data_IF_461582340077
#
_entry.id   IF_461582340077
#
_cell.length_a   1.000
_cell.length_b   1.000
_cell.length_c   1.000
_cell.angle_alpha   90.00
_cell.angle_beta   90.00
_cell.angle_gamma   90.00
#
_symmetry.space_group_name_H-M   'P 1'
#
loop_
_entity.id
_entity.type
_entity.pdbx_description
1 polymer ?
#
# COMPACT_ATOMS: atom_id res chain seq x y z
N UNK A 1 10.93 107.71 -129.35
CA UNK A 1 9.52 106.91 -130.02
C UNK A 1 9.85 105.68 -130.89
N UNK A 2 10.21 104.37 -129.71
CA UNK A 2 10.47 103.41 -130.53
C UNK A 2 10.66 103.49 -132.52
N UNK A 3 12.26 103.67 -132.47
CA UNK A 3 12.77 103.73 -133.93
C UNK A 3 12.92 102.31 -134.23
N UNK A 4 11.67 101.68 -135.46
CA UNK A 4 11.84 100.75 -135.23
C UNK A 4 12.61 100.22 -136.61
N UNK A 5 13.51 99.12 -136.78
CA UNK A 5 14.58 98.56 -137.98
C UNK A 5 14.09 99.04 -139.28
N UNK A 6 12.56 99.15 -139.24
CA UNK A 6 11.83 99.32 -140.95
C UNK A 6 11.60 100.97 -140.86
N UNK A 7 11.68 101.29 -139.86
CA UNK A 7 11.55 102.63 -139.82
C UNK A 7 13.00 103.59 -140.16
N UNK A 8 13.83 103.21 -139.94
CA UNK A 8 15.44 103.53 -140.16
C UNK A 8 15.41 103.14 -142.18
N UNK A 9 15.19 102.26 -142.32
CA UNK A 9 14.89 101.45 -143.92
C UNK A 9 14.30 102.21 -145.05
N UNK A 10 13.15 103.02 -143.97
CA UNK A 10 12.20 103.55 -144.96
C UNK A 10 12.17 105.02 -144.96
N UNK A 11 13.32 105.77 -144.02
CA UNK A 11 13.70 106.72 -144.03
C UNK A 11 13.94 107.80 -145.46
N UNK A 12 13.48 108.43 -145.77
CA UNK A 12 14.08 109.29 -146.93
C UNK A 12 14.38 110.97 -146.43
N UNK A 13 15.37 111.38 -147.41
CA UNK A 13 16.04 112.64 -146.83
C UNK A 13 15.97 113.99 -148.13
N UNK A 14 15.70 115.07 -147.27
CA UNK A 14 15.74 116.14 -148.52
C UNK A 14 17.09 116.40 -149.08
N UNK A 15 16.84 116.92 -150.29
CA UNK A 15 17.84 117.19 -151.42
C UNK A 15 18.55 118.67 -151.21
N UNK A 16 19.55 119.18 -150.87
CA UNK A 16 20.31 120.29 -150.99
C UNK A 16 21.11 120.24 -152.85
N UNK A 17 21.77 121.75 -153.09
CA UNK A 17 22.75 121.36 -154.17
C UNK A 17 23.64 120.58 -153.70
N UNK A 18 23.80 119.77 -154.22
CA UNK A 18 24.79 118.94 -154.39
C UNK A 18 25.22 117.56 -153.05
N UNK A 19 23.78 117.30 -152.66
CA UNK A 19 24.04 115.96 -151.61
C UNK A 19 22.38 115.88 -150.62
N UNK A 20 22.56 115.40 -149.75
CA UNK A 20 20.96 115.65 -148.92
C UNK A 20 21.15 116.64 -147.99
N UNK A 21 19.93 116.88 -147.11
CA UNK A 21 20.45 117.98 -145.70
C UNK A 21 21.43 117.52 -144.58
N UNK A 22 22.55 117.70 -144.52
CA UNK A 22 23.39 117.31 -143.26
C UNK A 22 22.84 117.65 -142.11
N UNK A 23 21.65 118.25 -142.53
CA UNK A 23 21.11 119.28 -140.76
C UNK A 23 19.96 117.93 -140.31
N UNK A 24 19.45 117.46 -141.53
CA UNK A 24 18.17 116.34 -141.16
C UNK A 24 18.81 114.97 -140.97
N UNK A 25 19.79 114.74 -141.76
CA UNK A 25 20.37 113.57 -141.90
C UNK A 25 21.36 113.41 -140.16
N UNK A 26 21.61 114.35 -139.92
CA UNK A 26 22.29 114.54 -138.41
C UNK A 26 21.25 114.30 -137.66
N UNK A 27 20.33 114.93 -137.55
CA UNK A 27 19.35 114.63 -136.09
C UNK A 27 18.82 113.66 -136.41
N UNK A 28 18.19 113.00 -137.27
CA UNK A 28 18.05 111.73 -137.68
C UNK A 28 19.35 110.20 -136.95
N UNK A 29 20.52 110.61 -137.11
CA UNK A 29 21.32 109.69 -136.72
C UNK A 29 21.57 110.25 -135.61
N UNK A 30 21.12 111.19 -134.80
CA UNK A 30 21.40 111.53 -133.48
C UNK A 30 20.31 111.20 -132.77
N UNK A 31 18.92 110.79 -133.12
CA UNK A 31 17.63 110.20 -132.49
C UNK A 31 17.77 108.80 -132.81
N UNK A 32 18.56 108.14 -133.38
CA UNK A 32 18.70 106.13 -133.86
C UNK A 32 19.88 106.51 -132.67
N UNK A 33 20.97 107.28 -132.63
CA UNK A 33 21.68 106.96 -131.13
C UNK A 33 21.34 106.66 -130.16
N UNK A 34 20.04 107.78 -129.60
CA UNK A 34 19.34 108.46 -128.71
C UNK A 34 18.95 107.01 -128.26
N UNK A 35 18.38 106.53 -128.75
CA UNK A 35 16.94 104.83 -129.36
C UNK A 35 18.17 103.31 -129.22
N UNK A 36 18.88 103.73 -129.72
CA UNK A 36 19.90 102.60 -129.81
C UNK A 36 20.75 102.67 -128.15
N UNK A 37 21.17 103.50 -127.86
CA UNK A 37 22.00 103.97 -126.28
C UNK A 37 20.89 103.99 -125.21
N UNK A 38 19.49 104.10 -125.32
CA UNK A 38 18.08 103.09 -124.70
C UNK A 38 18.46 101.60 -124.59
N UNK A 39 18.29 101.19 -125.94
CA UNK A 39 18.42 99.78 -126.32
C UNK A 39 19.82 99.12 -125.81
N UNK A 40 20.81 99.43 -125.90
CA UNK A 40 21.55 98.98 -125.05
C UNK A 40 21.74 98.90 -123.30
N UNK A 41 21.32 100.14 -122.47
CA UNK A 41 21.51 100.67 -121.41
C UNK A 41 20.73 99.53 -120.60
N UNK A 42 19.30 99.55 -121.51
CA UNK A 42 18.27 98.18 -121.42
C UNK A 42 18.69 96.57 -121.32
N UNK A 43 19.37 96.58 -122.66
CA UNK A 43 19.79 94.87 -122.32
C UNK A 43 20.75 94.97 -121.61
N UNK A 44 21.56 96.28 -121.11
CA UNK A 44 22.62 96.18 -119.87
C UNK A 44 22.32 95.27 -118.42
N UNK A 45 21.04 96.71 -118.53
CA UNK A 45 20.20 96.48 -117.28
C UNK A 45 19.72 94.87 -117.16
N UNK A 46 18.76 94.41 -118.01
CA UNK A 46 18.20 92.92 -118.14
C UNK A 46 19.61 91.72 -117.92
N UNK A 47 20.69 91.89 -118.55
CA UNK A 47 21.86 91.26 -118.50
C UNK A 47 22.39 91.26 -116.90
N UNK A 48 22.13 92.36 -116.26
CA UNK A 48 22.35 92.48 -114.75
C UNK A 48 21.19 91.63 -113.81
N UNK A 49 20.21 92.02 -114.22
CA UNK A 49 19.07 91.16 -113.61
C UNK A 49 18.81 89.83 -113.50
N UNK A 50 19.47 89.26 -114.68
CA UNK A 50 18.88 87.88 -115.04
C UNK A 50 20.82 87.08 -114.37
N UNK A 51 21.64 88.32 -113.80
CA UNK A 51 22.84 87.44 -113.64
C UNK A 51 22.65 87.79 -112.21
N UNK A 52 22.01 88.29 -111.54
CA UNK A 52 21.26 88.60 -110.38
C UNK A 52 20.28 87.69 -109.66
N UNK A 53 19.33 87.14 -110.50
CA UNK A 53 17.84 86.13 -110.55
C UNK A 53 18.76 84.90 -110.91
N UNK A 54 19.64 84.50 -111.29
CA UNK A 54 20.44 83.18 -111.25
C UNK A 54 21.78 83.36 -110.06
N UNK A 55 22.13 83.79 -109.34
CA UNK A 55 22.75 84.03 -108.26
C UNK A 55 21.71 83.96 -107.12
N UNK A 56 20.60 84.48 -106.93
CA UNK A 56 19.30 83.96 -105.78
C UNK A 56 18.88 82.90 -106.32
N UNK A 57 18.92 81.98 -107.44
CA UNK A 57 18.38 80.90 -107.39
C UNK A 57 19.45 79.50 -107.05
N UNK A 58 20.67 80.03 -107.23
CA UNK A 58 21.89 79.50 -106.89
C UNK A 58 21.79 79.10 -105.34
N UNK A 59 21.66 80.06 -104.59
CA UNK A 59 21.70 80.33 -103.28
C UNK A 59 20.49 79.78 -102.79
N UNK A 60 19.26 79.74 -103.49
CA UNK A 60 18.39 78.94 -102.81
C UNK A 60 17.91 77.52 -103.18
N UNK A 61 18.92 77.28 -104.63
CA UNK A 61 19.13 75.86 -104.64
C UNK A 61 20.15 74.95 -103.27
N UNK A 62 21.31 75.78 -103.00
CA UNK A 62 22.00 75.15 -102.26
C UNK A 62 20.78 75.65 -100.45
N UNK A 63 20.53 76.44 -100.35
CA UNK A 63 19.36 76.64 -99.49
C UNK A 63 18.71 75.33 -99.05
N UNK A 64 18.21 75.01 -99.92
CA UNK A 64 17.44 73.45 -99.67
C UNK A 64 17.60 72.58 -100.42
N UNK A 65 19.14 72.24 -100.54
CA UNK A 65 19.59 71.43 -100.59
C UNK A 65 20.44 70.97 -99.08
N UNK A 66 21.15 72.07 -98.42
CA UNK A 66 21.33 72.05 -97.17
C UNK A 66 20.20 71.19 -96.06
N UNK A 67 18.55 72.28 -96.38
CA UNK A 67 17.98 72.15 -95.36
C UNK A 67 17.09 70.41 -95.74
N UNK A 68 17.49 69.80 -96.86
CA UNK A 68 16.50 68.27 -97.11
C UNK A 68 17.80 67.71 -96.53
N UNK A 69 19.58 67.66 -96.69
CA UNK A 69 20.36 67.19 -95.55
C UNK A 69 19.94 67.08 -94.08
N UNK A 70 19.46 67.89 -93.77
CA UNK A 70 19.31 68.73 -92.18
C UNK A 70 17.98 67.34 -91.85
N UNK A 71 16.80 67.71 -93.55
CA UNK A 71 15.21 67.33 -92.93
C UNK A 71 15.69 65.04 -93.13
N UNK A 72 16.47 64.75 -93.85
CA UNK A 72 17.00 63.74 -94.13
C UNK A 72 17.52 63.18 -92.34
N UNK A 73 18.34 63.62 -91.98
CA UNK A 73 19.02 63.41 -90.71
C UNK A 73 17.97 63.49 -89.69
N UNK A 74 17.51 64.55 -89.65
CA UNK A 74 16.45 64.53 -88.73
C UNK A 74 15.33 63.34 -88.64
N UNK A 75 14.85 62.98 -89.56
CA UNK A 75 14.40 61.50 -89.82
C UNK A 75 14.80 60.56 -89.44
N UNK A 76 16.32 60.54 -89.28
CA UNK A 76 17.20 59.12 -89.62
C UNK A 76 17.49 59.33 -87.71
N UNK A 77 17.40 60.40 -87.02
CA UNK A 77 17.84 60.12 -85.40
C UNK A 77 16.05 60.00 -84.77
N UNK A 78 15.11 60.21 -85.20
CA UNK A 78 13.63 60.63 -84.75
C UNK A 78 13.36 58.89 -85.56
N UNK A 79 13.59 57.73 -86.33
CA UNK A 79 13.15 56.40 -86.73
C UNK A 79 14.55 55.56 -85.37
N UNK A 80 15.89 56.06 -85.01
CA UNK A 80 16.43 55.80 -84.34
C UNK A 80 15.92 55.74 -83.09
N UNK A 81 15.50 57.18 -82.36
CA UNK A 81 14.53 57.25 -80.93
C UNK A 81 13.95 56.14 -81.27
N UNK A 82 12.79 56.37 -81.87
CA UNK A 82 11.77 55.36 -82.00
C UNK A 82 11.83 53.96 -81.88
N UNK A 83 12.99 53.36 -82.19
CA UNK A 83 13.78 52.25 -82.39
C UNK A 83 14.17 52.09 -81.03
N UNK A 84 14.82 52.77 -80.46
CA UNK A 84 15.46 52.35 -78.72
C UNK A 84 13.83 52.78 -78.15
N UNK A 85 12.85 53.43 -78.03
CA UNK A 85 11.83 53.77 -77.04
C UNK A 85 11.13 52.51 -77.39
N UNK A 86 11.01 51.92 -78.51
CA UNK A 86 10.33 50.21 -78.94
C UNK A 86 10.89 48.85 -77.79
N UNK A 87 12.32 49.23 -78.05
CA UNK A 87 13.02 48.07 -77.35
C UNK A 87 12.97 48.62 -75.65
N UNK A 88 12.46 49.82 -75.23
CA UNK A 88 12.63 50.00 -73.94
C UNK A 88 11.00 49.37 -73.91
N UNK A 89 10.18 49.89 -74.07
CA UNK A 89 8.69 49.26 -74.05
C UNK A 89 8.35 47.76 -73.91
N UNK A 90 9.41 47.02 -74.71
CA UNK A 90 9.68 45.74 -74.43
C UNK A 90 10.20 45.35 -73.08
N UNK A 91 11.63 46.23 -72.94
CA UNK A 91 12.18 45.74 -71.76
C UNK A 91 11.06 45.66 -70.49
N UNK A 92 10.63 46.38 -70.33
CA UNK A 92 9.67 47.25 -69.79
C UNK A 92 8.01 46.02 -69.60
N UNK A 93 7.60 45.44 -70.66
CA UNK A 93 6.73 44.57 -70.62
C UNK A 93 7.30 43.48 -69.91
N UNK A 94 8.61 43.08 -70.63
CA UNK A 94 9.57 41.64 -69.99
C UNK A 94 9.48 42.01 -68.27
N UNK A 95 9.68 43.07 -68.23
CA UNK A 95 9.63 43.21 -66.15
C UNK A 95 8.89 43.52 -65.57
N UNK A 96 7.47 43.50 -66.47
CA UNK A 96 6.71 44.26 -65.69
C UNK A 96 6.04 42.19 -65.39
N UNK A 97 6.11 41.26 -66.14
CA UNK A 97 6.06 40.02 -66.19
C UNK A 97 6.72 39.11 -65.03
N UNK A 98 8.08 39.54 -65.12
CA UNK A 98 8.94 39.36 -64.02
C UNK A 98 8.73 39.63 -62.16
N UNK A 99 7.78 40.95 -62.48
CA UNK A 99 7.51 41.15 -61.39
C UNK A 99 6.39 40.88 -60.66
N UNK A 100 5.41 40.47 -61.96
CA UNK A 100 4.22 39.83 -61.84
C UNK A 100 4.61 38.41 -61.31
N UNK A 101 5.49 37.46 -61.95
CA UNK A 101 5.95 36.04 -61.49
C UNK A 101 6.48 35.98 -60.25
N UNK A 102 7.06 37.14 -59.65
CA UNK A 102 8.06 37.03 -58.47
C UNK A 102 6.81 37.65 -57.12
N UNK A 103 5.78 38.38 -57.63
CA UNK A 103 4.94 38.40 -56.67
C UNK A 103 4.01 37.57 -56.69
N UNK A 104 3.24 36.09 -57.29
CA UNK A 104 2.93 35.13 -57.15
C UNK A 104 4.14 34.05 -56.12
N UNK A 105 4.94 34.47 -56.42
CA UNK A 105 6.27 33.33 -55.49
C UNK A 105 6.40 33.83 -54.27
N UNK A 106 6.00 35.16 -54.23
CA UNK A 106 6.32 35.42 -52.97
C UNK A 106 5.23 35.50 -52.10
N UNK A 107 3.63 35.44 -52.70
CA UNK A 107 2.26 35.38 -52.06
C UNK A 107 2.44 33.57 -51.93
N UNK A 108 2.70 32.96 -52.71
CA UNK A 108 2.80 31.44 -52.62
C UNK A 108 3.89 31.18 -51.15
N UNK A 109 5.13 31.82 -51.43
CA UNK A 109 5.83 31.35 -49.65
C UNK A 109 5.16 31.59 -48.49
N UNK A 110 4.42 33.03 -48.95
CA UNK A 110 3.62 33.87 -47.67
C UNK A 110 2.37 33.09 -46.99
N UNK A 111 2.09 32.15 -48.32
CA UNK A 111 0.92 31.10 -47.37
C UNK A 111 2.01 30.01 -46.59
N UNK A 112 3.03 29.32 -47.35
CA UNK A 112 3.86 28.22 -46.91
C UNK A 112 4.51 28.27 -45.57
N UNK A 113 4.58 29.96 -45.09
CA UNK A 113 5.50 30.09 -44.22
C UNK A 113 4.21 30.12 -43.10
N UNK A 114 2.80 30.58 -43.50
CA UNK A 114 1.41 30.69 -42.41
C UNK A 114 1.29 29.32 -41.80
N UNK A 115 1.56 28.87 -43.11
CA UNK A 115 1.18 27.36 -42.80
C UNK A 115 2.03 26.12 -41.43
N UNK A 116 3.66 26.74 -41.84
CA UNK A 116 4.36 26.45 -40.97
C UNK A 116 4.81 26.96 -39.27
N UNK A 117 3.64 27.91 -39.41
CA UNK A 117 3.53 29.16 -38.31
C UNK A 117 2.47 28.33 -37.82
N UNK A 118 1.48 27.70 -38.12
CA UNK A 118 0.52 27.12 -37.45
C UNK A 118 0.66 25.72 -36.82
N UNK A 119 1.53 24.72 -38.02
CA UNK A 119 1.98 23.08 -37.45
C UNK A 119 2.76 23.46 -36.59
N UNK A 120 3.64 24.70 -36.20
CA UNK A 120 4.79 25.49 -35.28
C UNK A 120 3.69 25.27 -33.67
N UNK A 121 2.96 26.17 -33.83
CA UNK A 121 2.20 26.74 -32.98
C UNK A 121 0.86 25.45 -32.32
N UNK A 122 0.84 23.99 -33.41
CA UNK A 122 0.57 23.05 -32.63
C UNK A 122 1.15 22.05 -31.85
N UNK A 123 2.27 22.25 -32.71
CA UNK A 123 4.19 21.59 -32.00
C UNK A 123 4.22 22.16 -30.53
N UNK A 124 4.28 23.40 -31.10
CA UNK A 124 4.25 23.48 -29.40
C UNK A 124 3.49 23.56 -28.04
N UNK A 125 2.24 23.90 -28.93
CA UNK A 125 1.41 22.87 -27.89
C UNK A 125 1.54 21.46 -27.63
N UNK A 126 1.24 20.61 -28.32
CA UNK A 126 1.68 19.33 -27.52
C UNK A 126 3.12 18.45 -27.14
N UNK A 127 3.95 19.72 -27.12
CA UNK A 127 5.15 19.57 -26.28
C UNK A 127 4.49 20.23 -24.61
N UNK A 128 4.25 21.24 -24.70
CA UNK A 128 3.69 21.81 -23.47
C UNK A 128 2.81 21.24 -22.92
N UNK A 129 1.50 20.33 -23.38
CA UNK A 129 0.81 19.48 -22.75
C UNK A 129 1.97 17.88 -22.12
N UNK A 130 2.20 17.08 -23.19
CA UNK A 130 3.37 15.97 -22.40
C UNK A 130 4.60 16.85 -21.80
N UNK A 131 5.22 18.38 -21.23
CA UNK A 131 5.79 18.51 -20.23
C UNK A 131 4.95 18.29 -19.16
N UNK A 132 3.67 18.70 -18.93
CA UNK A 132 2.92 18.71 -17.66
C UNK A 132 2.41 17.14 -17.82
N UNK A 133 2.14 16.34 -18.61
CA UNK A 133 2.23 14.72 -18.20
C UNK A 133 3.19 14.00 -17.75
N UNK A 134 4.63 14.70 -18.50
CA UNK A 134 5.75 13.93 -17.69
C UNK A 134 5.75 14.78 -16.03
N UNK A 135 5.45 15.69 -15.61
CA UNK A 135 5.63 16.39 -14.61
C UNK A 135 4.55 15.90 -13.38
N UNK A 136 3.35 15.79 -13.78
CA UNK A 136 2.82 14.81 -12.92
C UNK A 136 2.98 13.40 -12.76
N UNK A 137 3.28 12.56 -13.84
CA UNK A 137 3.70 10.81 -13.90
C UNK A 137 5.25 11.21 -12.86
N UNK A 138 6.43 12.18 -12.50
CA UNK A 138 7.07 12.32 -12.20
C UNK A 138 6.98 12.35 -10.78
N UNK A 139 6.01 13.56 -10.35
CA UNK A 139 5.18 13.61 -8.84
C UNK A 139 4.43 12.21 -8.47
N UNK A 140 3.74 11.79 -9.52
CA UNK A 140 3.70 10.24 -8.75
C UNK A 140 4.20 9.40 -8.38
N UNK A 141 5.86 9.14 -8.97
CA UNK A 141 6.66 8.30 -9.13
C UNK A 141 7.54 8.76 -7.60
N UNK A 142 7.61 9.97 -7.44
CA UNK A 142 8.57 10.44 -6.34
C UNK A 142 7.48 9.94 -4.64
N UNK A 143 5.82 10.41 -5.18
CA UNK A 143 5.33 9.91 -4.04
C UNK A 143 5.18 8.04 -3.56
N UNK A 144 4.95 7.23 -4.99
CA UNK A 144 5.43 5.96 -4.71
C UNK A 144 6.39 5.36 -4.59
N UNK A 145 7.57 6.11 -4.75
CA UNK A 145 8.98 5.75 -4.08
C UNK A 145 8.82 6.36 -2.50
N UNK A 146 8.08 7.18 -1.85
CA UNK A 146 8.62 7.51 -0.57
C UNK A 146 7.08 6.73 0.41
N UNK A 147 6.40 6.47 -0.62
CA UNK A 147 5.39 5.00 -0.25
C UNK A 147 6.16 3.62 0.53
N UNK A 148 7.05 3.26 -1.05
CA UNK A 148 7.39 2.10 -0.90
C UNK A 148 8.40 2.10 0.32
N UNK A 149 9.27 3.57 0.07
CA UNK A 149 10.38 3.43 1.27
C UNK A 149 9.73 3.60 3.30
N UNK A 150 8.59 4.08 3.06
CA UNK A 150 7.64 3.47 4.06
C UNK A 150 7.28 2.25 4.43
N UNK A 151 7.06 1.68 3.51
CA UNK A 151 6.62 0.27 3.79
C UNK A 151 7.82 -0.64 3.83
N UNK A 152 9.10 -0.33 3.14
CA UNK A 152 9.76 -0.66 3.56
C UNK A 152 10.58 -0.95 5.03
N UNK A 153 10.73 0.19 5.71
CA UNK A 153 10.59 0.46 7.18
C UNK A 153 9.99 -0.25 8.01
N UNK A 154 8.65 0.02 8.00
CA UNK A 154 7.51 -0.95 8.69
C UNK A 154 8.13 -1.99 8.41
N UNK A 155 8.39 -3.18 7.15
CA UNK A 155 9.01 -4.27 6.73
C UNK A 155 9.99 -5.05 8.32
N UNK A 156 10.91 -3.47 8.39
CA UNK A 156 12.18 -4.26 9.36
C UNK A 156 11.52 -3.83 10.40
N UNK A 157 10.80 -2.76 11.02
CA UNK A 157 10.21 -2.72 12.17
C UNK A 157 9.66 -3.86 12.65
N UNK A 158 9.19 -4.49 11.88
CA UNK A 158 7.77 -5.83 11.97
C UNK A 158 8.66 -7.30 11.87
N UNK A 159 10.13 -7.01 11.20
CA UNK A 159 10.55 -8.27 10.93
C UNK A 159 11.94 -8.17 12.21
N UNK A 160 12.26 -6.86 13.00
CA UNK A 160 13.01 -7.01 14.21
C UNK A 160 11.83 -7.16 15.41
N UNK A 161 10.74 -7.19 15.48
CA UNK A 161 9.74 -7.27 16.40
C UNK A 161 9.48 -8.82 16.47
N UNK A 162 9.11 -9.53 14.87
CA UNK A 162 9.39 -10.89 15.29
C UNK A 162 10.68 -11.96 15.79
N UNK A 163 11.72 -11.30 15.64
CA UNK A 163 12.74 -11.47 16.22
C UNK A 163 12.89 -11.23 17.77
N UNK A 164 12.75 -10.37 18.45
CA UNK A 164 12.80 -10.30 19.31
C UNK A 164 11.52 -11.06 20.38
N UNK A 165 10.44 -11.23 19.62
CA UNK A 165 9.33 -11.96 20.39
C UNK A 165 9.63 -13.94 19.79
N UNK A 166 10.07 -14.35 19.04
CA UNK A 166 11.14 -15.45 18.63
C UNK A 166 11.79 -15.43 19.96
N UNK A 167 12.68 -14.39 20.02
CA UNK A 167 13.75 -14.61 21.35
C UNK A 167 12.97 -14.57 22.20
N UNK A 168 12.18 -14.03 22.87
CA UNK A 168 11.72 -13.76 24.19
C UNK A 168 10.75 -15.19 24.71
N UNK A 169 9.79 -15.79 23.04
CA UNK A 169 9.39 -17.63 23.54
C UNK A 169 10.27 -17.83 23.72
N UNK A 170 11.57 -18.36 23.39
CA UNK A 170 12.96 -19.11 23.45
C UNK A 170 13.18 -18.97 24.98
N UNK A 171 13.51 -17.68 25.74
CA UNK A 171 13.35 -17.81 26.94
C UNK A 171 12.72 -18.02 27.64
N UNK A 172 11.02 -17.93 27.47
CA UNK A 172 10.03 -18.34 28.03
C UNK A 172 9.92 -20.02 28.25
N UNK A 173 10.32 -20.47 27.05
CA UNK A 173 9.93 -22.10 26.91
C UNK A 173 11.60 -22.48 27.48
N UNK A 174 12.63 -21.64 27.81
CA UNK A 174 14.22 -22.64 28.59
C UNK A 174 13.70 -22.47 29.84
N UNK A 175 12.74 -21.43 30.39
CA UNK A 175 12.59 -20.83 31.81
C UNK A 175 11.45 -21.80 32.49
N UNK A 176 10.22 -22.28 31.46
CA UNK A 176 9.53 -23.22 31.97
C UNK A 176 10.03 -24.95 31.17
N UNK A 177 10.57 -25.24 30.92
CA UNK A 177 11.93 -26.45 31.12
C UNK A 177 12.62 -26.31 31.88
N UNK A 178 13.45 -25.31 32.55
CA UNK A 178 14.44 -25.29 33.72
C UNK A 178 13.37 -25.55 35.03
N UNK A 179 12.22 -24.63 35.26
CA UNK A 179 11.07 -25.29 35.82
C UNK A 179 10.50 -26.50 36.14
N UNK A 180 10.50 -26.77 34.95
CA UNK A 180 10.25 -28.81 35.06
C UNK A 180 11.31 -29.42 35.51
N UNK A 181 12.46 -29.31 35.36
CA UNK A 181 13.58 -29.95 35.64
C UNK A 181 13.74 -29.62 37.27
N UNK A 182 13.78 -28.49 37.70
CA UNK A 182 14.11 -27.94 38.94
C UNK A 182 12.60 -28.49 39.90
N UNK A 183 11.56 -28.76 38.95
CA UNK A 183 10.27 -29.48 39.83
C UNK A 183 10.46 -30.62 40.05
N UNK A 184 10.67 -31.08 38.77
CA UNK A 184 10.80 -32.57 39.02
C UNK A 184 11.91 -33.22 40.19
N UNK A 185 13.14 -32.38 39.98
CA UNK A 185 13.96 -32.70 41.39
C UNK A 185 13.40 -32.54 42.33
N UNK A 186 12.97 -31.18 42.63
CA UNK A 186 12.17 -30.85 44.01
C UNK A 186 11.36 -32.18 44.54
N UNK A 187 10.29 -32.65 43.67
CA UNK A 187 9.37 -33.52 44.07
C UNK A 187 10.19 -34.87 43.73
N UNK A 188 11.36 -35.74 43.15
CA UNK A 188 11.83 -36.54 43.15
C UNK A 188 12.42 -36.35 44.86
N UNK A 189 13.24 -35.66 45.65
CA UNK A 189 14.01 -35.40 46.82
C UNK A 189 12.60 -35.43 47.37
N UNK A 190 11.72 -34.98 47.61
CA UNK A 190 10.32 -34.54 48.56
C UNK A 190 9.72 -36.00 48.64
N UNK A 191 9.62 -37.08 47.30
CA UNK A 191 9.49 -37.76 47.51
C UNK A 191 10.29 -39.00 48.62
N UNK A 192 11.36 -38.81 47.75
CA UNK A 192 12.83 -39.67 48.93
C UNK A 192 12.65 -39.09 49.52
N UNK A 193 12.42 -37.94 50.38
CA UNK A 193 12.39 -37.67 52.17
C UNK A 193 10.92 -38.42 52.60
N UNK A 194 9.98 -38.37 52.16
CA UNK A 194 8.90 -39.24 52.72
C UNK A 194 8.27 -39.90 52.75
N UNK A 195 9.36 -40.90 51.63
CA UNK A 195 9.98 -42.56 51.78
C UNK A 195 10.73 -42.69 53.16
N UNK A 196 11.62 -42.03 52.96
CA UNK A 196 12.80 -42.18 54.41
C UNK A 196 12.06 -41.83 55.68
N UNK A 197 11.17 -40.70 55.51
CA UNK A 197 10.49 -40.59 56.57
C UNK A 197 9.13 -41.61 57.26
N UNK A 198 8.53 -42.55 56.22
CA UNK A 198 7.47 -43.58 56.57
C UNK A 198 8.66 -44.86 56.55
N UNK A 199 9.55 -45.08 56.50
CA UNK A 199 10.67 -46.37 56.63
C UNK A 199 10.90 -45.64 58.41
N UNK A 200 11.53 -44.66 58.46
CA UNK A 200 12.09 -44.21 59.87
C UNK A 200 10.76 -44.76 60.65
N UNK A 201 9.58 -44.10 60.15
CA UNK A 201 8.13 -44.33 61.15
C UNK A 201 7.64 -45.79 61.11
N UNK A 202 7.81 -46.47 60.42
CA UNK A 202 7.74 -47.92 60.45
C UNK A 202 8.66 -48.70 61.31
N UNK A 203 10.16 -48.40 61.15
CA UNK A 203 10.80 -49.41 61.80
C UNK A 203 11.40 -48.92 63.27
N UNK A 204 10.67 -47.56 63.71
CA UNK A 204 10.25 -46.99 64.83
C UNK A 204 8.63 -47.40 65.51
N UNK A 205 8.32 -47.94 64.34
CA UNK A 205 6.83 -48.53 65.11
C UNK A 205 7.16 -50.26 65.27
N UNK A 206 8.18 -50.81 64.78
CA UNK A 206 8.18 -52.07 64.55
C UNK A 206 9.28 -52.47 65.92
N UNK A 207 10.20 -51.23 66.23
CA UNK A 207 11.09 -51.63 67.87
C UNK A 207 9.96 -51.43 68.86
N UNK A 208 9.11 -50.13 68.68
CA UNK A 208 7.87 -50.03 69.64
C UNK A 208 7.02 -51.44 69.95
N UNK A 209 6.74 -52.10 68.57
CA UNK A 209 6.13 -53.44 69.03
C UNK A 209 6.60 -54.52 69.33
N UNK A 210 8.09 -54.48 69.05
CA UNK A 210 8.67 -55.66 69.56
C UNK A 210 8.85 -55.45 70.95
N UNK A 211 9.30 -54.32 71.27
CA UNK A 211 9.95 -54.35 72.99
C UNK A 211 8.42 -54.06 73.55
N UNK A 212 6.91 -53.98 72.90
CA UNK A 212 5.65 -54.09 73.81
C UNK A 212 5.49 -55.75 73.84
N UNK A 213 5.92 -56.39 72.49
CA UNK A 213 5.95 -57.89 72.64
C UNK A 213 6.76 -58.17 73.77
N UNK A 214 7.58 -57.93 73.42
CA UNK A 214 8.81 -58.54 74.69
C UNK A 214 8.55 -58.35 76.47
N UNK A 215 7.78 -56.92 76.47
CA UNK A 215 7.17 -56.19 77.72
C UNK A 215 6.13 -57.54 77.96
N UNK A 216 5.32 -57.62 77.23
CA UNK A 216 3.87 -58.85 77.61
C UNK A 216 4.43 -59.88 77.50
N UNK A 217 5.21 -60.68 76.88
CA UNK A 217 6.28 -62.03 77.10
C UNK A 217 6.65 -62.17 78.76
N UNK A 218 7.70 -61.52 78.69
CA UNK A 218 7.78 -61.18 80.51
C UNK A 218 7.14 -61.23 81.58
N UNK A 219 5.70 -60.06 81.40
CA UNK A 219 4.64 -60.39 82.10
C UNK A 219 3.82 -61.23 82.06
N UNK A 220 3.54 -62.17 80.80
CA UNK A 220 3.36 -63.60 80.83
C UNK A 220 3.78 -65.00 81.62
N UNK A 221 5.33 -64.36 81.58
CA UNK A 221 6.45 -65.37 82.21
C UNK A 221 6.06 -65.03 84.38
N UNK A 222 5.92 -63.65 84.26
CA UNK A 222 5.64 -63.11 85.56
C UNK A 222 4.30 -63.94 86.44
N UNK A 223 3.20 -63.91 85.32
CA UNK A 223 1.92 -64.47 85.96
C UNK A 223 2.13 -65.91 86.27
N UNK A 224 3.06 -66.25 84.82
CA UNK A 224 3.30 -68.13 84.98
C UNK A 224 4.08 -68.27 86.35
N UNK A 225 4.67 -67.81 86.75
CA UNK A 225 5.79 -68.09 87.97
C UNK A 225 4.67 -67.69 89.19
N UNK A 226 4.07 -66.81 89.26
CA UNK A 226 3.01 -66.79 90.15
C UNK A 226 1.87 -67.39 90.20
N UNK A 227 1.33 -68.11 89.17
CA UNK A 227 0.56 -68.86 89.09
C UNK A 227 1.32 -70.57 89.45
N UNK A 228 2.68 -70.64 89.26
CA UNK A 228 3.43 -71.84 89.70
C UNK A 228 3.27 -71.96 91.27
N UNK A 229 3.74 -70.65 91.83
CA UNK A 229 3.86 -70.59 93.07
C UNK A 229 2.82 -70.73 94.14
N UNK A 230 1.35 -70.41 93.70
CA UNK A 230 -0.02 -70.71 93.91
C UNK A 230 -0.44 -72.25 93.96
N UNK A 231 -0.16 -72.87 92.70
CA UNK A 231 -0.27 -74.25 92.63
C UNK A 231 0.54 -75.00 93.72
N UNK A 232 1.56 -74.73 93.75
CA UNK A 232 2.93 -75.08 94.87
C UNK A 232 2.08 -75.22 96.73
N UNK A 233 1.57 -73.87 96.65
CA UNK A 233 1.19 -73.56 98.13
C UNK A 233 -0.38 -74.36 98.36
N UNK A 234 -0.92 -74.83 97.49
CA UNK A 234 -2.49 -75.30 97.58
C UNK A 234 -2.33 -76.62 98.14
N UNK A 235 -1.27 -77.18 97.65
CA UNK A 235 -1.04 -78.47 98.67
C UNK A 235 -0.81 -78.55 99.88
N UNK A 236 -0.08 -77.46 100.37
CA UNK A 236 -0.10 -77.63 101.97
C UNK A 236 -0.89 -76.80 102.76
N UNK A 237 -1.68 -75.72 102.17
CA UNK A 237 -2.73 -75.47 103.11
C UNK A 237 -3.67 -76.67 102.88
N UNK A 238 -3.83 -77.70 101.78
CA UNK A 238 -4.52 -78.43 102.03
C UNK A 238 -4.31 -79.86 103.49
N UNK A 239 -3.03 -79.82 103.18
CA UNK A 239 -2.35 -80.57 104.38
C UNK A 239 -2.59 -79.98 105.86
N UNK A 240 -2.59 -78.64 106.29
CA UNK A 240 -2.95 -77.89 107.18
C UNK A 240 -4.28 -78.21 107.42
N UNK A 241 -4.83 -77.78 106.47
CA UNK A 241 -6.46 -78.27 106.67
C UNK A 241 -6.90 -79.49 107.15
N UNK A 242 -6.15 -80.75 106.91
CA UNK A 242 -6.12 -81.94 107.14
C UNK A 242 -5.91 -82.57 108.42
N UNK A 243 -5.01 -81.92 108.85
CA UNK A 243 -3.87 -81.66 110.83
C UNK A 243 -4.73 -81.17 111.30
N UNK A 244 -5.55 -79.74 111.14
CA UNK A 244 -6.72 -79.51 111.22
C UNK A 244 -8.30 -80.37 111.77
N UNK A 245 -8.32 -80.97 110.63
CA UNK A 245 -9.64 -81.62 110.70
C UNK A 245 -9.53 -83.05 111.21
N UNK A 246 -8.25 -83.56 111.73
CA UNK A 246 -7.47 -84.52 112.65
C UNK A 246 -7.65 -84.07 114.16
N UNK A 247 -7.32 -82.83 114.40
CA UNK A 247 -6.91 -82.61 115.45
C UNK A 247 -8.38 -82.32 116.39
N UNK A 248 -9.34 -82.05 115.74
CA UNK A 248 -11.03 -81.68 115.92
C UNK A 248 -11.58 -82.89 116.42
N UNK A 249 -11.25 -84.09 115.80
CA UNK A 249 -11.66 -85.26 115.67
C UNK A 249 -11.39 -86.05 116.96
N UNK A 250 -9.78 -86.05 117.02
CA UNK A 250 -9.56 -86.60 117.89
C UNK A 250 -9.61 -85.89 119.56
N UNK A 251 -10.13 -84.71 119.47
CA UNK A 251 -10.83 -84.06 120.61
C UNK A 251 -11.87 -84.35 120.93
N UNK A 252 -12.74 -84.43 119.68
CA UNK A 252 -14.35 -84.91 120.52
C UNK A 252 -13.94 -86.62 120.81
N UNK A 253 -12.97 -87.30 120.45
CA UNK A 253 -12.85 -88.20 121.09
C UNK A 253 -12.85 -88.38 121.97
N UNK A 254 -11.45 -87.36 122.60
CA UNK A 254 -11.18 -87.31 124.11
C UNK A 254 -12.61 -86.91 125.00
N UNK A 255 -13.05 -86.14 124.79
CA UNK A 255 -14.35 -85.35 125.44
C UNK A 255 -15.39 -86.73 125.40
N UNK A 256 -15.61 -87.42 124.75
CA UNK A 256 -16.56 -88.50 124.87
C UNK A 256 -16.00 -90.42 125.45
N UNK A 257 -14.42 -89.92 125.45
CA UNK A 257 -14.26 -90.98 126.61
C UNK A 257 -14.36 -90.67 128.04
N UNK A 258 -14.18 -89.27 128.05
CA UNK A 258 -14.19 -88.19 129.37
C UNK A 258 -15.38 -88.88 130.66
N UNK A 259 -16.14 -88.75 129.67
CA UNK A 259 -17.70 -88.54 130.35
C UNK A 259 -18.51 -90.23 130.29
N UNK A 260 -17.65 -91.21 130.15
CA UNK A 260 -17.84 -92.53 130.21
C UNK A 260 -17.27 -92.84 131.65
N UNK A 261 -16.40 -92.50 131.72
CA UNK A 261 -15.66 -93.09 133.07
C UNK A 261 -16.18 -92.33 134.10
N UNK A 262 -16.44 -91.20 134.15
CA UNK A 262 -17.49 -90.46 135.09
C UNK A 262 -18.84 -91.12 135.10
N UNK A 263 -19.13 -92.23 134.77
CA UNK A 263 -20.32 -92.93 135.26
C UNK A 263 -20.56 -93.86 135.51
N UNK A 264 -19.66 -94.92 135.83
CA UNK A 264 -19.13 -96.08 136.40
C UNK A 264 -19.16 -96.31 138.08
N UNK A 265 -18.88 -95.10 138.50
CA UNK A 265 -18.69 -94.74 139.93
C UNK A 265 -18.95 -94.49 141.21
N UNK A 266 -20.31 -94.73 140.92
CA UNK A 266 -21.32 -94.64 142.20
C UNK A 266 -22.74 -94.71 141.99
N UNK A 267 -22.77 -95.77 143.61
CA UNK A 267 -24.24 -95.65 144.05
C UNK A 267 -24.29 -95.81 145.43
N UNK A 268 -25.98 -95.63 146.04
CA UNK A 268 -26.42 -95.73 147.26
C UNK A 268 -26.13 -94.67 148.39
N UNK A 269 -26.72 -94.11 149.70
CA UNK A 269 -28.09 -94.00 148.97
C UNK A 269 -28.94 -92.53 149.95
N UNK A 270 -30.01 -92.06 150.00
CA UNK A 270 -30.37 -91.59 150.46
C UNK A 270 -30.90 -89.85 150.69
N UNK A 271 -31.77 -89.43 150.49
CA UNK A 271 -33.05 -88.49 150.71
C UNK A 271 -32.73 -86.93 151.06
N UNK A 272 -33.06 -86.19 149.63
CA UNK A 272 -34.15 -85.18 150.55
C UNK A 272 -33.45 -83.55 150.42
N UNK A 273 -34.95 -82.65 149.65
CA UNK A 273 -34.76 -81.29 150.28
C UNK A 273 -33.92 -80.60 149.02
N UNK A 274 -34.13 -79.68 147.58
CA UNK A 274 -35.72 -79.24 147.27
C UNK A 274 -35.64 -78.80 145.95
N UNK A 275 -36.68 -78.39 145.51
CA UNK A 275 -37.49 -77.89 144.65
C UNK A 275 -36.57 -76.69 144.01
N UNK A 276 -36.31 -76.60 142.42
CA UNK A 276 -37.17 -75.15 141.68
C UNK A 276 -37.28 -76.33 140.48
N UNK A 277 -38.86 -75.09 140.06
CA UNK A 277 -39.07 -75.49 138.74
C UNK A 277 -38.88 -74.91 137.93
N UNK A 278 -38.61 -75.54 136.27
CA UNK A 278 -39.30 -74.55 134.84
C UNK A 278 -39.57 -73.26 135.01
N UNK A 279 -39.21 -72.83 133.36
CA UNK A 279 -39.73 -71.98 132.54
C UNK A 279 -39.56 -70.68 132.53
N UNK A 280 -39.43 -69.84 131.14
CA UNK A 280 -39.81 -68.68 130.99
C UNK A 280 -38.79 -67.30 131.46
N UNK A 281 -38.35 -66.66 130.29
CA UNK A 281 -38.39 -65.35 129.60
C UNK A 281 -37.42 -65.34 128.89
N UNK A 282 -37.59 -64.98 127.27
CA UNK A 282 -38.31 -64.12 126.67
C UNK A 282 -38.41 -62.84 127.40
N UNK A 283 -38.29 -61.62 125.99
CA UNK A 283 -37.82 -60.55 126.25
C UNK A 283 -36.86 -60.17 127.15
N UNK A 284 -36.19 -58.42 126.38
CA UNK A 284 -36.76 -57.74 125.33
C UNK A 284 -35.45 -57.35 124.70
N UNK A 285 -35.42 -56.90 123.54
CA UNK A 285 -36.27 -55.67 122.58
C UNK A 285 -35.67 -54.96 123.21
N UNK A 286 -35.20 -53.91 121.59
CA UNK A 286 -35.25 -52.62 121.24
C UNK A 286 -35.25 -52.18 120.00
N UNK A 287 -35.56 -52.12 119.34
CA UNK A 287 -35.43 -51.59 117.80
C UNK A 287 -35.78 -50.33 117.89
N UNK A 288 -35.00 -49.30 116.74
CA UNK A 288 -35.74 -48.48 116.45
C UNK A 288 -35.26 -47.94 114.63
N UNK A 289 -36.41 -47.87 113.67
CA UNK A 289 -36.17 -47.35 112.45
C UNK A 289 -37.46 -46.08 112.89
N UNK A 290 -37.40 -45.67 111.94
CA UNK A 290 -37.06 -45.17 110.33
C UNK A 290 -36.62 -43.75 109.84
N UNK A 291 -37.19 -43.63 108.68
CA UNK A 291 -37.13 -41.93 107.68
C UNK A 291 -35.69 -41.19 107.29
N UNK A 292 -35.48 -40.50 106.85
CA UNK A 292 -35.78 -40.71 105.10
C UNK A 292 -35.22 -40.59 104.05
N UNK A 293 -34.65 -40.77 102.89
CA UNK A 293 -35.54 -40.97 101.60
C UNK A 293 -34.85 -42.23 101.03
N UNK A 294 -35.67 -43.29 100.00
CA UNK A 294 -36.39 -42.62 98.77
C UNK A 294 -35.17 -41.64 97.36
N UNK A 295 -34.90 -42.10 96.46
CA UNK A 295 -36.05 -43.34 95.27
C UNK A 295 -34.94 -43.88 94.66
N UNK A 296 -35.65 -45.07 93.82
CA UNK A 296 -34.27 -45.69 92.72
C UNK A 296 -35.19 -45.10 91.70
N UNK A 297 -34.86 -45.57 90.11
CA UNK A 297 -35.50 -46.24 89.10
C UNK A 297 -34.94 -46.38 88.14
N UNK A 298 -35.06 -47.47 86.69
CA UNK A 298 -34.12 -47.71 85.37
C UNK A 298 -35.25 -46.98 84.69
N UNK A 299 -35.29 -47.15 83.59
CA UNK A 299 -35.33 -48.20 82.48
C UNK A 299 -34.87 -47.85 80.91
N UNK A 300 -34.38 -49.22 80.49
CA UNK A 300 -34.80 -49.61 78.41
C UNK A 300 -33.98 -48.96 77.59
N UNK A 301 -33.61 -49.56 76.57
CA UNK A 301 -34.00 -50.76 76.07
C UNK A 301 -34.13 -51.11 74.98
N UNK A 302 -34.07 -52.34 74.19
CA UNK A 302 -34.38 -53.10 72.92
C UNK A 302 -33.41 -52.52 71.79
N UNK A 303 -33.24 -53.07 71.01
CA UNK A 303 -33.44 -54.38 70.03
C UNK A 303 -32.44 -54.22 69.29
N UNK A 304 -32.48 -55.51 68.31
CA UNK A 304 -32.71 -56.23 66.87
C UNK A 304 -32.78 -55.42 65.78
N UNK A 305 -31.96 -55.39 64.75
CA UNK A 305 -30.84 -56.93 64.42
C UNK A 305 -30.35 -56.50 62.54
N UNK A 306 -29.69 -57.60 62.82
CA UNK A 306 -29.75 -58.20 61.17
C UNK A 306 -30.14 -57.66 59.60
N UNK A 307 -28.75 -57.53 59.03
CA UNK A 307 -29.07 -58.03 57.50
C UNK A 307 -29.65 -57.06 56.26
N UNK A 308 -29.06 -57.03 55.37
CA UNK A 308 -28.81 -57.29 53.83
C UNK A 308 -29.61 -56.78 52.77
N UNK A 309 -28.71 -56.24 52.03
CA UNK A 309 -28.86 -56.03 50.30
C UNK A 309 -30.26 -54.98 49.44
N UNK A 310 -28.98 -54.53 48.55
CA UNK A 310 -29.85 -54.64 47.26
C UNK A 310 -30.78 -53.82 46.87
N UNK A 311 -30.55 -53.02 45.50
CA UNK A 311 -31.60 -52.96 44.41
C UNK A 311 -32.87 -52.40 44.75
N UNK A 312 -33.44 -51.30 43.71
CA UNK A 312 -32.51 -50.89 42.42
C UNK A 312 -33.37 -49.72 42.29
N UNK A 313 -32.91 -49.01 40.82
CA UNK A 313 -33.79 -47.92 40.46
C UNK A 313 -33.91 -46.41 40.98
N UNK A 314 -34.73 -45.71 39.55
CA UNK A 314 -33.92 -44.95 38.76
C UNK A 314 -34.75 -43.42 38.55
N UNK A 315 -32.79 -42.64 37.77
CA UNK A 315 -33.40 -41.70 36.99
C UNK A 315 -32.20 -41.02 36.89
N UNK A 316 -31.64 -40.96 35.20
CA UNK A 316 -31.28 -40.24 34.86
C UNK A 316 -31.55 -39.17 33.81
N UNK A 317 -31.01 -39.03 32.80
CA UNK A 317 -29.99 -38.77 31.96
C UNK A 317 -29.32 -37.56 31.74
N UNK A 318 -28.24 -37.20 31.08
CA UNK A 318 -27.33 -37.85 30.16
C UNK A 318 -25.85 -37.27 30.31
N UNK A 319 -24.61 -37.21 30.13
CA UNK A 319 -24.27 -38.01 28.43
C UNK A 319 -23.50 -36.68 28.14
N UNK A 320 -22.62 -36.66 27.37
CA UNK A 320 -21.17 -37.88 27.23
C UNK A 320 -19.81 -37.07 26.63
N UNK A 321 -19.01 -37.49 26.42
CA UNK A 321 -17.87 -37.73 26.16
C UNK A 321 -18.15 -37.25 24.40
N UNK A 322 -17.24 -36.27 23.95
CA UNK A 322 -16.08 -37.24 22.35
C UNK A 322 -15.37 -35.99 22.11
N UNK A 323 -14.08 -35.81 21.97
CA UNK A 323 -12.86 -35.48 20.67
C UNK A 323 -13.37 -34.25 19.86
N UNK A 324 -12.29 -34.15 18.68
CA UNK A 324 -12.27 -33.78 17.27
C UNK A 324 -11.65 -32.20 17.21
N UNK A 325 -10.87 -32.08 16.13
CA UNK A 325 -10.07 -30.93 15.52
C UNK A 325 -11.10 -29.46 14.70
N UNK A 326 -10.28 -28.74 15.15
CA UNK A 326 -10.44 -27.32 13.60
C UNK A 326 -10.90 -28.04 12.66
N UNK A 327 -12.24 -26.86 12.04
CA UNK A 327 -11.37 -25.85 11.73
C UNK A 327 -11.76 -24.30 11.77
N UNK A 328 -11.63 -23.44 11.57
CA UNK A 328 -12.31 -21.87 11.94
C UNK A 328 -13.20 -21.51 10.87
N UNK A 329 -14.50 -21.14 11.04
CA UNK A 329 -15.05 -19.60 10.34
C UNK A 329 -16.18 -19.20 11.39
N UNK A 330 -16.06 -17.85 11.44
CA UNK A 330 -17.19 -16.69 11.86
C UNK A 330 -16.60 -15.47 11.95
N UNK A 331 -16.39 -14.73 10.29
CA UNK A 331 -16.00 -13.41 10.01
C UNK A 331 -16.79 -12.37 10.66
N UNK A 332 -17.06 -12.05 11.66
CA UNK A 332 -18.10 -10.81 11.56
C UNK A 332 -17.97 -9.51 10.83
N UNK A 333 -18.18 -9.02 9.75
CA UNK A 333 -18.61 -7.41 9.90
C UNK A 333 -17.79 -6.41 9.79
N UNK A 334 -16.61 -6.47 9.15
CA UNK A 334 -16.09 -4.80 8.71
C UNK A 334 -16.53 -4.57 7.21
N UNK A 335 -17.66 -3.53 7.75
CA UNK A 335 -18.85 -3.13 6.16
C UNK A 335 -17.55 -2.13 5.62
N UNK A 336 -16.77 -2.17 5.08
CA UNK A 336 -15.89 -1.34 3.67
C UNK A 336 -16.92 -1.07 2.78
N UNK A 337 -18.05 -0.04 2.65
CA UNK A 337 -18.04 0.60 0.71
C UNK A 337 -16.81 0.71 0.13
N UNK A 338 -16.51 0.03 -0.89
CA UNK A 338 -15.41 0.53 -1.64
C UNK A 338 -16.73 1.60 -2.82
N UNK A 339 -16.22 2.61 -3.22
CA UNK A 339 -16.72 3.37 -4.18
C UNK A 339 -16.74 2.56 -5.46
N UNK A 340 -17.77 1.99 -6.26
CA UNK A 340 -17.62 1.20 -7.71
C UNK A 340 -17.45 2.68 -8.40
N UNK A 341 -16.41 2.62 -9.24
CA UNK A 341 -16.40 3.68 -10.51
C UNK A 341 -16.53 2.81 -11.28
N UNK A 342 -17.83 3.06 -12.11
CA UNK A 342 -18.36 2.70 -13.14
C UNK A 342 -17.99 3.57 -14.21
N UNK A 343 -17.32 3.16 -14.73
CA UNK A 343 -16.60 4.43 -15.98
C UNK A 343 -15.37 3.93 -16.90
N UNK A 344 -14.60 2.75 -16.77
CA UNK A 344 -13.34 2.49 -17.44
C UNK A 344 -13.08 1.44 -18.13
N UNK A 345 -14.33 0.78 -18.65
CA UNK A 345 -14.17 -0.21 -19.76
C UNK A 345 -15.16 -0.21 -20.98
N UNK A 346 -15.12 0.40 -22.08
CA UNK A 346 -15.68 0.42 -22.92
C UNK A 346 -15.11 1.24 -24.42
N UNK A 347 -13.73 1.71 -24.48
CA UNK A 347 -13.56 2.24 -25.27
C UNK A 347 -11.86 1.57 -26.06
N UNK A 348 -11.40 1.15 -25.40
CA UNK A 348 -10.08 0.12 -25.91
C UNK A 348 -10.78 -0.69 -27.00
N UNK A 349 -11.99 -1.69 -27.08
CA UNK A 349 -11.87 -3.15 -27.52
C UNK A 349 -12.64 -2.30 -28.69
N UNK A 350 -13.39 -1.08 -29.15
CA UNK A 350 -13.94 -0.94 -30.35
C UNK A 350 -13.01 0.39 -31.25
N UNK A 351 -11.88 0.33 -30.53
CA UNK A 351 -10.51 1.35 -31.48
C UNK A 351 -9.65 0.03 -31.90
N UNK A 352 -9.73 -1.44 -31.46
CA UNK A 352 -9.01 -2.67 -31.83
C UNK A 352 -9.62 -2.84 -32.92
N UNK A 353 -10.85 -3.19 -32.72
CA UNK A 353 -12.26 -3.38 -33.65
C UNK A 353 -11.60 -2.52 -34.80
N UNK A 354 -11.76 -1.35 -34.82
CA UNK A 354 -11.32 -0.57 -36.21
C UNK A 354 -10.15 -1.23 -36.35
N UNK A 355 -9.10 -1.08 -35.88
CA UNK A 355 -8.00 -1.41 -36.77
C UNK A 355 -7.39 -2.77 -37.13
N UNK A 356 -8.56 -3.41 -37.13
CA UNK A 356 -8.75 -4.95 -37.34
C UNK A 356 -10.12 -4.89 -38.96
N UNK A 357 -10.59 -4.02 -38.77
CA UNK A 357 -11.22 -4.23 -40.27
C UNK A 357 -10.59 -2.64 -41.61
N UNK A 358 -9.52 -2.10 -40.83
CA UNK A 358 -8.87 -1.25 -41.65
C UNK A 358 -7.62 -2.05 -42.07
N UNK A 359 -7.08 -3.18 -42.37
CA UNK A 359 -6.49 -4.47 -42.56
C UNK A 359 -5.03 -3.81 -42.23
N UNK A 360 -4.86 -3.87 -41.00
CA UNK A 360 -3.40 -3.40 -40.43
C UNK A 360 -2.82 -4.48 -39.58
N UNK A 361 -1.81 -4.78 -40.60
CA UNK A 361 -0.98 -6.26 -40.61
C UNK A 361 0.21 -5.73 -38.97
N UNK A 362 -0.43 -5.87 -38.03
CA UNK A 362 0.53 -6.04 -37.13
C UNK A 362 1.88 -6.57 -36.77
N UNK A 363 2.65 -5.76 -37.09
CA UNK A 363 4.27 -6.76 -36.96
C UNK A 363 4.77 -6.65 -35.59
N UNK A 364 4.89 -7.69 -35.42
CA UNK A 364 5.97 -8.05 -34.49
C UNK A 364 7.30 -8.27 -34.77
N UNK A 365 7.60 -7.44 -33.84
CA UNK A 365 9.69 -6.83 -34.21
C UNK A 365 9.99 -8.07 -32.92
N UNK A 366 10.37 -9.08 -33.21
CA UNK A 366 11.65 -10.26 -32.48
C UNK A 366 12.43 -9.76 -32.16
N UNK A 367 13.34 -10.30 -31.04
CA UNK A 367 14.39 -9.94 -29.45
C UNK A 367 15.53 -10.03 -30.59
N UNK A 368 16.35 -8.64 -29.82
CA UNK A 368 17.75 -9.11 -29.64
C UNK A 368 18.20 -8.16 -28.71
#
# INVERSE_FOLDING_TARGET
MAITPQAIKDQEFQTRFRGYDAVEVKAYLELIAEEFFELLERLRQQEEEIGEIKRQKELAEEVNSRLQGDVDASQRLVEELRGSLAEKETREAERAKEIEEMQTALDDFEAERKEFEEELSEAEARVSDRDELLRESRSEMDNLRNKIAFLDEQNRELKKEEVDFKRTIGVAQRFADDLMEKTKAETEELVRQSEQRAQQVLASSEEKAATALQAARDEIERLRREAYAELSRLPEEIEQLNRQRKRVRDELRSILTGHLEQLESFAVDDEAVARYDYDELFQKIDFPEPDDLFQPEDPSGSNESAELNESDLSDGPAESLADEFQPADELDSIHMELPISEGLFNQDDDDLRRKLEEGGVAYLSDDD
#
